data_IF_480612375020
#
_entry.id   IF_480612375020
#
_cell.length_a   1.000
_cell.length_b   1.000
_cell.length_c   1.000
_cell.angle_alpha   90.00
_cell.angle_beta   90.00
_cell.angle_gamma   90.00
#
_symmetry.space_group_name_H-M   'P 1'
#
loop_
_entity.id
_entity.type
_entity.pdbx_description
1 polymer ?
#
# COMPACT_ATOMS: atom_id res chain seq x y z
N UNK A 1 2.96 -21.26 -12.91
CA UNK A 1 2.52 -20.23 -11.72
C UNK A 1 3.89 -19.11 -11.82
N UNK A 2 2.79 -17.86 -12.27
CA UNK A 2 3.73 -16.82 -12.91
C UNK A 2 5.02 -16.03 -11.90
N UNK A 3 5.87 -15.83 -11.76
CA UNK A 3 6.95 -15.16 -10.73
C UNK A 3 7.29 -14.28 -11.88
N UNK A 4 7.14 -13.04 -11.17
CA UNK A 4 7.90 -11.60 -11.76
C UNK A 4 8.76 -11.16 -10.41
N UNK A 5 9.67 -11.26 -10.63
CA UNK A 5 10.89 -10.57 -9.96
C UNK A 5 10.87 -8.86 -10.89
N UNK A 6 11.23 -7.74 -9.47
CA UNK A 6 11.08 -6.14 -9.39
C UNK A 6 12.30 -6.01 -9.19
N UNK A 7 13.35 -5.29 -9.81
CA UNK A 7 14.83 -4.96 -8.94
C UNK A 7 14.69 -3.16 -9.20
N UNK A 8 14.83 -2.67 -8.28
CA UNK A 8 14.89 -1.11 -8.49
C UNK A 8 16.50 -0.55 -9.54
N UNK A 9 15.99 0.36 -10.83
CA UNK A 9 17.16 1.11 -10.96
C UNK A 9 16.41 2.65 -10.89
N UNK A 10 16.78 3.12 -9.85
CA UNK A 10 17.16 4.93 -9.92
C UNK A 10 17.32 5.84 -10.84
N UNK A 11 16.55 6.05 -11.69
CA UNK A 11 16.57 7.60 -12.66
C UNK A 11 15.60 8.22 -12.33
N UNK A 12 15.65 9.83 -12.63
CA UNK A 12 15.02 10.69 -12.43
C UNK A 12 14.96 11.40 -13.48
N UNK A 13 13.75 11.02 -14.49
CA UNK A 13 13.78 12.09 -15.19
C UNK A 13 12.15 12.55 -15.27
N UNK A 14 11.87 13.84 -15.11
CA UNK A 14 10.69 14.41 -15.49
C UNK A 14 9.91 14.57 -16.76
N UNK A 15 9.12 13.75 -16.82
CA UNK A 15 7.93 13.87 -18.66
C UNK A 15 6.94 14.47 -17.37
N UNK A 16 6.09 15.28 -18.60
CA UNK A 16 4.63 15.65 -18.82
C UNK A 16 3.67 14.96 -20.22
N UNK A 17 2.41 14.83 -19.83
CA UNK A 17 1.77 14.23 -21.08
C UNK A 17 0.43 13.20 -20.42
N UNK A 18 -0.30 14.65 -20.37
CA UNK A 18 -2.16 13.77 -20.79
C UNK A 18 -2.60 12.66 -21.31
N UNK A 19 -3.71 12.20 -20.93
CA UNK A 19 -4.76 11.51 -21.42
C UNK A 19 -5.57 10.58 -20.80
N UNK A 20 -7.16 10.38 -20.86
CA UNK A 20 -8.18 9.85 -20.12
C UNK A 20 -8.68 8.73 -20.69
N UNK A 21 -8.90 7.09 -19.91
CA UNK A 21 -10.17 6.95 -19.74
C UNK A 21 -11.12 6.06 -18.57
N UNK A 22 -11.59 6.48 -17.65
CA UNK A 22 -11.61 5.54 -16.56
C UNK A 22 -12.94 4.47 -17.16
N UNK A 23 -12.39 3.15 -16.73
CA UNK A 23 -12.96 2.41 -16.62
C UNK A 23 -13.29 1.77 -15.21
N UNK A 24 -14.08 2.26 -14.47
CA UNK A 24 -14.81 0.98 -13.20
C UNK A 24 -15.33 0.19 -13.55
N UNK A 25 -14.73 -1.12 -13.38
CA UNK A 25 -15.18 -2.29 -13.50
C UNK A 25 -15.17 -3.29 -12.61
N UNK A 26 -16.55 -3.70 -11.67
CA UNK A 26 -16.53 -5.03 -10.67
C UNK A 26 -15.24 -6.12 -11.27
N UNK A 27 -14.52 -6.37 -10.31
CA UNK A 27 -13.74 -7.17 -11.24
C UNK A 27 -14.94 -8.76 -11.33
N UNK A 28 -14.68 -9.42 -12.42
CA UNK A 28 -14.72 -10.95 -12.95
C UNK A 28 -14.05 -11.75 -12.44
N UNK A 29 -13.76 -13.08 -12.04
CA UNK A 29 -12.63 -13.73 -11.56
C UNK A 29 -11.80 -14.11 -12.63
N UNK A 30 -11.91 -13.87 -13.95
CA UNK A 30 -10.81 -14.21 -15.06
C UNK A 30 -10.26 -13.15 -16.00
N UNK A 31 -10.70 -11.80 -15.38
CA UNK A 31 -9.83 -10.84 -15.85
C UNK A 31 -8.37 -11.08 -15.97
N UNK A 32 -7.55 -10.34 -16.84
CA UNK A 32 -5.90 -10.47 -16.81
C UNK A 32 -6.11 -9.02 -16.45
N UNK A 33 -5.46 -8.52 -15.29
CA UNK A 33 -5.02 -7.11 -14.83
C UNK A 33 -3.70 -6.78 -15.40
N UNK A 34 -4.14 -5.52 -15.45
CA UNK A 34 -2.45 -4.91 -16.40
C UNK A 34 -1.66 -4.17 -15.30
N UNK A 35 -0.33 -4.31 -15.55
CA UNK A 35 0.29 -3.58 -14.74
C UNK A 35 1.07 -2.74 -15.19
N UNK A 36 0.62 -0.82 -14.54
CA UNK A 36 1.03 0.39 -15.26
C UNK A 36 1.28 1.05 -14.21
N UNK A 37 1.76 2.33 -14.37
CA UNK A 37 2.05 3.31 -13.64
C UNK A 37 0.83 3.68 -12.51
N UNK A 38 0.21 3.11 -12.75
CA UNK A 38 -1.44 3.48 -12.05
C UNK A 38 -1.86 5.24 -11.80
N UNK A 39 -1.98 5.06 -13.31
CA UNK A 39 -2.64 6.83 -13.49
C UNK A 39 -3.87 7.33 -12.16
N UNK A 40 -4.78 6.47 -11.56
CA UNK A 40 -6.05 6.87 -11.27
C UNK A 40 -5.33 6.86 -9.58
N UNK A 41 -3.98 6.45 -9.36
CA UNK A 41 -3.74 6.11 -7.99
C UNK A 41 -4.13 7.68 -7.11
N UNK A 42 -3.93 7.41 -5.81
CA UNK A 42 -3.69 8.39 -4.44
C UNK A 42 -2.20 8.08 -4.31
N UNK A 43 -1.56 8.67 -4.40
CA UNK A 43 -0.03 8.78 -4.61
C UNK A 43 0.54 9.56 -3.68
N UNK A 44 0.06 10.08 -2.79
CA UNK A 44 0.40 11.37 -2.21
C UNK A 44 1.49 11.08 -1.30
N UNK A 45 2.78 11.64 -1.81
CA UNK A 45 3.97 11.80 -0.54
C UNK A 45 4.11 12.47 0.74
N UNK A 46 3.73 13.47 0.56
CA UNK A 46 3.32 14.87 1.53
C UNK A 46 4.48 15.47 1.28
N UNK A 47 5.62 15.39 0.20
CA UNK A 47 6.71 16.08 0.31
C UNK A 47 6.52 17.78 0.31
N UNK A 48 7.01 18.35 1.26
CA UNK A 48 6.73 19.94 1.81
C UNK A 48 6.01 20.16 2.25
N UNK A 49 4.74 19.17 2.49
CA UNK A 49 3.62 19.70 3.11
C UNK A 49 3.03 18.77 4.57
N UNK A 50 4.07 18.01 4.86
CA UNK A 50 3.68 16.87 5.65
C UNK A 50 3.25 17.73 7.41
N UNK A 51 3.89 18.55 7.99
CA UNK A 51 3.35 19.07 9.30
C UNK A 51 1.65 19.97 8.78
N UNK A 52 1.98 20.45 7.34
CA UNK A 52 0.32 20.86 7.83
C UNK A 52 -0.99 20.00 7.49
N UNK A 53 -0.21 18.44 7.04
CA UNK A 53 -1.66 17.67 6.61
C UNK A 53 -1.59 16.92 8.02
N UNK A 54 -0.52 16.87 9.16
CA UNK A 54 -0.15 16.22 10.25
C UNK A 54 -1.75 17.00 10.81
N UNK A 55 -1.55 18.32 10.78
CA UNK A 55 -2.95 19.10 11.66
C UNK A 55 -4.38 19.09 11.09
N UNK A 56 -4.46 18.69 9.21
CA UNK A 56 -5.83 18.43 9.22
C UNK A 56 -5.89 16.99 9.23
N UNK A 57 -5.08 16.00 9.57
CA UNK A 57 -5.28 14.42 9.35
C UNK A 57 -5.72 14.41 10.99
N UNK A 58 -6.16 14.80 11.58
CA UNK A 58 -6.99 14.82 12.60
C UNK A 58 -8.66 15.01 12.80
N UNK A 59 -8.59 16.01 11.75
CA UNK A 59 -9.73 16.75 11.52
C UNK A 59 -10.47 15.58 10.56
N UNK A 60 -9.67 15.24 9.44
CA UNK A 60 -10.16 14.06 8.65
C UNK A 60 -10.35 12.93 9.33
N UNK A 61 -9.53 12.33 10.45
CA UNK A 61 -9.74 11.39 11.15
C UNK A 61 -11.24 11.20 11.94
N UNK A 62 -11.73 12.12 12.25
CA UNK A 62 -13.04 13.14 13.03
C UNK A 62 -14.15 12.77 11.86
N UNK A 63 -13.81 13.17 10.76
CA UNK A 63 -15.14 12.93 9.70
C UNK A 63 -14.83 11.07 9.45
N UNK A 64 -14.19 10.65 9.24
CA UNK A 64 -13.73 9.02 8.75
C UNK A 64 -14.31 8.39 9.79
N UNK A 65 -14.20 8.47 10.79
CA UNK A 65 -14.89 7.69 12.21
C UNK A 65 -16.32 7.99 11.54
N UNK A 66 -16.61 9.41 11.88
CA UNK A 66 -17.88 9.85 12.25
C UNK A 66 -19.15 9.61 10.90
N UNK A 67 -18.32 8.73 9.83
CA UNK A 67 -19.15 8.40 8.61
C UNK A 67 -18.96 6.95 8.29
N UNK A 68 -17.93 6.34 8.73
CA UNK A 68 -18.27 4.69 8.28
C UNK A 68 -18.02 3.90 9.76
N UNK A 69 -18.90 3.01 10.75
CA UNK A 69 -18.65 2.30 11.22
C UNK A 69 -17.82 1.25 11.76
N UNK A 70 -17.30 0.80 10.53
CA UNK A 70 -16.38 -0.21 10.70
C UNK A 70 -15.19 0.67 10.79
N UNK A 71 -15.22 1.28 9.77
CA UNK A 71 -13.29 2.15 10.13
C UNK A 71 -14.04 2.97 12.14
N UNK A 72 -14.89 3.38 12.26
CA UNK A 72 -14.94 3.53 13.52
C UNK A 72 -14.35 2.55 14.90
N UNK A 73 -15.38 1.51 14.21
CA UNK A 73 -14.36 -0.09 15.31
C UNK A 73 -13.21 -0.51 15.33
N UNK A 74 -12.76 -0.11 13.86
CA UNK A 74 -11.19 -0.20 14.02
C UNK A 74 -10.69 0.76 14.18
N UNK A 75 -10.79 1.79 14.32
CA UNK A 75 -9.96 2.50 14.81
C UNK A 75 -10.02 2.88 16.66
N UNK A 76 -11.17 2.62 17.09
CA UNK A 76 -11.36 1.84 18.72
C UNK A 76 -10.30 0.44 19.26
N UNK A 77 -10.86 -0.33 18.19
CA UNK A 77 -9.76 -1.52 18.57
C UNK A 77 -8.01 -1.26 18.81
N UNK A 78 -7.72 -0.21 17.89
CA UNK A 78 -6.59 0.23 17.70
C UNK A 78 -6.37 1.27 18.80
N UNK A 79 -7.14 2.13 19.56
CA UNK A 79 -7.05 2.96 20.67
C UNK A 79 -6.92 2.32 21.98
N UNK A 80 -7.46 0.99 21.73
CA UNK A 80 -7.43 0.04 22.87
C UNK A 80 -6.12 -1.03 22.91
N UNK A 81 -5.62 -1.15 22.06
CA UNK A 81 -4.16 -1.85 21.53
C UNK A 81 -2.75 -0.48 22.17
N UNK A 82 -3.18 0.46 21.83
CA UNK A 82 -2.39 1.78 22.24
C UNK A 82 -3.14 2.66 23.04
N UNK A 83 -2.90 2.65 23.95
CA UNK A 83 -3.72 3.61 25.33
C UNK A 83 -3.05 4.71 25.63
N UNK A 84 -1.86 4.62 25.47
CA UNK A 84 -0.91 5.88 25.78
C UNK A 84 -1.10 6.63 24.53
N UNK A 85 -1.10 8.26 24.79
CA UNK A 85 -1.22 9.30 24.06
C UNK A 85 0.26 9.73 23.71
N UNK A 86 1.08 8.59 23.24
CA UNK A 86 2.59 8.69 22.91
C UNK A 86 3.09 9.66 21.36
N UNK A 87 4.00 10.39 21.34
CA UNK A 87 4.47 9.90 19.94
C UNK A 87 4.81 9.43 18.73
N UNK A 88 4.20 9.38 17.64
CA UNK A 88 3.90 7.83 16.90
C UNK A 88 2.56 7.14 17.08
N UNK A 89 1.40 7.68 18.11
CA UNK A 89 0.71 6.94 18.16
C UNK A 89 -0.33 6.60 17.19
N UNK A 90 -0.63 7.73 16.24
CA UNK A 90 -1.40 7.47 15.02
C UNK A 90 -1.15 6.50 13.90
N UNK A 91 0.24 6.88 13.78
CA UNK A 91 0.79 5.69 12.82
C UNK A 91 0.55 4.29 12.79
N UNK A 92 0.97 4.14 14.24
CA UNK A 92 1.21 2.79 14.67
C UNK A 92 -0.22 2.06 14.65
N UNK A 93 -1.36 2.98 15.12
CA UNK A 93 -3.02 2.72 14.89
C UNK A 93 -3.26 2.57 13.33
N UNK A 94 -2.69 3.53 12.87
CA UNK A 94 -3.02 3.16 11.37
C UNK A 94 -2.56 2.14 10.37
N UNK A 95 -1.34 1.41 10.92
CA UNK A 95 -0.64 0.16 10.46
C UNK A 95 -1.73 -0.77 10.90
N UNK A 96 -1.92 -0.66 12.02
CA UNK A 96 -2.87 -1.52 12.97
C UNK A 96 -4.29 -1.38 12.46
N UNK A 97 -5.02 -1.14 12.02
CA UNK A 97 -6.24 -0.67 11.17
C UNK A 97 -6.13 -1.14 10.34
N UNK A 98 -4.91 -0.87 9.14
CA UNK A 98 -5.08 -1.35 7.84
C UNK A 98 -4.92 -2.92 8.15
N UNK A 99 -4.08 -3.54 9.08
CA UNK A 99 -4.14 -4.77 9.10
C UNK A 99 -4.64 -5.84 10.08
N UNK A 100 -6.10 -5.23 10.65
CA UNK A 100 -7.10 -5.76 10.91
C UNK A 100 -8.12 -6.58 10.22
N UNK A 101 -7.80 -7.96 10.59
CA UNK A 101 -9.14 -9.23 9.77
C UNK A 101 -10.63 -8.93 10.11
N UNK A 102 -11.17 -7.84 11.06
CA UNK A 102 -12.04 -7.52 11.64
C UNK A 102 -12.66 -6.31 11.99
N UNK A 103 -12.78 -4.92 11.79
CA UNK A 103 -13.80 -4.89 10.30
C UNK A 103 -12.43 -4.94 9.48
N UNK A 104 -12.58 -5.18 7.90
CA UNK A 104 -11.37 -5.37 6.84
C UNK A 104 -11.58 -4.18 6.45
N UNK A 105 -10.92 -3.26 6.77
CA UNK A 105 -10.50 -1.41 6.54
C UNK A 105 -10.16 -1.88 5.50
N UNK A 106 -8.39 -2.92 4.87
CA UNK A 106 -7.62 -2.50 4.10
C UNK A 106 -8.12 -3.30 2.47
N UNK A 107 -9.29 -3.57 2.21
CA UNK A 107 -9.87 -4.00 1.00
C UNK A 107 -10.71 -2.81 0.41
N UNK A 108 -11.46 -1.52 1.08
CA UNK A 108 -12.17 -0.39 0.74
C UNK A 108 -11.15 0.81 0.89
N UNK A 109 -10.31 0.59 1.61
CA UNK A 109 -9.14 1.84 1.64
C UNK A 109 -8.26 1.42 0.08
N UNK A 110 -7.64 0.57 0.34
CA UNK A 110 -6.83 0.08 -1.37
C UNK A 110 -7.80 -0.20 -2.58
N UNK A 111 -8.93 0.01 -2.48
CA UNK A 111 -9.91 0.35 -3.96
C UNK A 111 -9.98 1.80 -3.66
N UNK A 112 -9.95 2.30 -2.92
CA UNK A 112 -10.53 4.06 -3.05
C UNK A 112 -8.80 4.55 -3.48
N UNK A 113 -7.84 3.99 -2.84
CA UNK A 113 -6.50 4.43 -3.24
C UNK A 113 -6.30 4.52 -4.60
N UNK A 114 -6.87 3.00 -4.98
CA UNK A 114 -6.13 2.60 -6.64
C UNK A 114 -7.26 2.99 -7.75
N UNK A 115 -8.52 4.13 -7.30
CA UNK A 115 -9.09 4.49 -8.25
C UNK A 115 -9.71 5.88 -8.52
N UNK A 116 -9.51 6.36 -6.95
CA UNK A 116 -10.30 7.76 -6.83
C UNK A 116 -9.42 8.85 -6.53
N UNK A 117 -8.11 9.24 -7.37
CA UNK A 117 -7.47 10.36 -7.77
C UNK A 117 -7.99 11.21 -7.99
N UNK A 118 -8.65 11.64 -8.55
CA UNK A 118 -10.05 12.50 -9.28
C UNK A 118 -11.14 12.82 -8.03
N UNK A 119 -11.41 12.13 -7.07
CA UNK A 119 -11.99 12.77 -5.89
C UNK A 119 -11.15 12.69 -4.79
N UNK A 120 -9.44 12.91 -4.90
CA UNK A 120 -8.92 12.95 -3.79
C UNK A 120 -9.39 14.33 -3.03
N UNK A 121 -10.00 15.47 -3.67
CA UNK A 121 -9.75 16.86 -3.02
C UNK A 121 -11.65 16.66 -2.55
N UNK A 122 -12.64 16.14 -2.95
CA UNK A 122 -13.85 15.73 -2.81
C UNK A 122 -14.63 14.35 -1.91
N UNK A 123 -14.65 13.38 -2.41
CA UNK A 123 -15.64 12.18 -2.10
C UNK A 123 -14.85 11.00 -1.55
N UNK A 124 -13.24 11.09 -1.90
CA UNK A 124 -12.32 10.67 -1.11
C UNK A 124 -12.34 10.06 0.27
N UNK A 125 -12.81 9.13 0.55
CA UNK A 125 -12.75 9.46 2.54
C UNK A 125 -11.63 8.42 3.30
N UNK A 126 -10.27 8.69 2.90
CA UNK A 126 -9.31 8.16 3.78
C UNK A 126 -8.20 8.96 3.80
N UNK A 127 -8.47 10.37 3.99
CA UNK A 127 -7.26 11.09 3.98
C UNK A 127 -6.25 11.35 4.83
N UNK A 128 -6.54 10.61 6.44
CA UNK A 128 -6.39 10.61 7.79
C UNK A 128 -5.43 9.09 7.17
N UNK A 129 -6.34 8.21 7.27
CA UNK A 129 -5.55 6.99 7.24
C UNK A 129 -4.30 6.82 6.30
N UNK A 130 -4.69 7.04 4.90
CA UNK A 130 -3.75 7.89 3.74
C UNK A 130 -2.25 7.97 4.43
N UNK A 131 -2.66 9.20 4.95
CA UNK A 131 -1.53 10.19 5.25
C UNK A 131 -0.93 9.21 6.73
N UNK A 132 -1.43 8.80 7.99
CA UNK A 132 -0.33 7.84 8.70
C UNK A 132 -0.12 7.28 8.59
N UNK A 133 -0.74 6.09 7.39
CA UNK A 133 0.36 5.06 6.61
C UNK A 133 1.74 5.62 6.35
N UNK A 134 1.18 6.42 5.21
CA UNK A 134 2.07 7.37 4.59
C UNK A 134 3.34 7.48 5.35
N UNK A 135 3.32 8.50 6.56
CA UNK A 135 3.92 9.28 7.64
C UNK A 135 4.30 7.65 8.66
N UNK A 136 3.62 6.60 8.64
CA UNK A 136 4.40 5.86 9.29
C UNK A 136 5.49 4.85 8.73
N UNK A 137 5.54 4.95 7.26
CA UNK A 137 6.29 4.22 6.73
C UNK A 137 7.87 5.00 6.47
N UNK A 138 7.61 6.41 6.22
CA UNK A 138 8.26 7.05 6.11
C UNK A 138 9.52 7.24 7.33
N UNK A 139 8.57 7.25 8.61
CA UNK A 139 9.07 7.39 9.86
C UNK A 139 10.18 6.30 9.96
N UNK A 140 10.01 4.84 10.33
CA UNK A 140 10.02 3.88 10.11
C UNK A 140 11.44 3.86 9.38
N UNK A 141 11.65 4.59 7.88
CA UNK A 141 12.78 4.30 6.98
C UNK A 141 13.80 5.10 7.46
N UNK A 142 13.34 6.20 8.17
CA UNK A 142 13.84 7.49 8.47
C UNK A 142 14.99 7.52 9.45
N UNK A 143 15.18 5.85 10.23
CA UNK A 143 15.61 5.98 11.07
C UNK A 143 17.17 5.16 10.76
N UNK A 144 16.93 4.11 9.61
CA UNK A 144 17.71 3.11 9.05
C UNK A 144 19.02 3.65 7.80
N UNK A 145 19.62 3.00 7.71
CA UNK A 145 20.89 3.63 6.44
C UNK A 145 20.25 3.11 5.20
N UNK A 146 20.66 3.67 4.49
CA UNK A 146 20.60 3.63 2.90
C UNK A 146 20.41 1.73 2.81
N UNK A 147 21.17 0.66 2.85
CA UNK A 147 21.66 -0.47 3.11
C UNK A 147 20.49 -0.93 3.71
N UNK A 148 19.93 -0.60 5.63
CA UNK A 148 18.67 -1.02 5.77
C UNK A 148 17.56 -0.82 5.22
N UNK A 149 17.25 -0.05 4.70
CA UNK A 149 16.12 1.05 3.81
C UNK A 149 15.17 0.00 3.13
N UNK A 150 16.01 -1.01 2.26
CA UNK A 150 15.81 -1.67 1.10
C UNK A 150 15.73 -3.28 1.68
N UNK A 151 14.31 -3.72 1.55
CA UNK A 151 13.55 -5.17 1.87
C UNK A 151 13.41 -5.86 0.41
N UNK A 152 13.47 -7.17 0.70
CA UNK A 152 12.90 -7.99 0.04
C UNK A 152 11.50 -8.14 0.58
N UNK A 153 10.56 -8.11 -0.14
CA UNK A 153 9.35 -8.97 -0.02
C UNK A 153 8.75 -9.67 -1.09
N UNK A 154 7.85 -10.45 -0.66
CA UNK A 154 7.12 -11.65 -1.34
C UNK A 154 5.58 -11.56 -1.32
N UNK A 155 4.83 -11.09 -2.16
CA UNK A 155 3.91 -11.23 -2.48
C UNK A 155 2.83 -12.53 -3.49
N UNK A 156 1.96 -12.98 -2.81
CA UNK A 156 1.07 -13.44 -4.11
C UNK A 156 -0.69 -13.26 -3.80
N UNK A 157 -1.02 -13.07 -5.15
CA UNK A 157 -2.48 -12.44 -5.27
C UNK A 157 -3.05 -13.36 -6.07
N UNK A 158 -4.53 -13.82 -5.84
CA UNK A 158 -5.57 -14.48 -6.98
C UNK A 158 -5.94 -13.78 -8.31
N UNK A 159 -4.85 -12.85 -8.47
CA UNK A 159 -5.71 -12.67 -9.65
C UNK A 159 -4.16 -12.83 -10.99
N UNK A 160 -4.72 -12.83 -12.08
CA UNK A 160 -3.85 -12.66 -13.56
C UNK A 160 -3.38 -11.50 -13.82
N UNK A 161 -1.97 -11.49 -14.16
CA UNK A 161 -1.86 -9.78 -14.89
C UNK A 161 -0.71 -9.99 -15.73
N UNK A 162 -0.89 -9.12 -16.41
CA UNK A 162 -0.56 -9.19 -18.68
C UNK A 162 1.24 -9.15 -18.07
N UNK A 163 1.97 -10.01 -18.89
CA UNK A 163 3.05 -10.61 -19.06
C UNK A 163 3.81 -9.52 -19.74
N UNK A 164 3.11 -8.82 -20.49
CA UNK A 164 4.03 -7.70 -21.98
C UNK A 164 4.67 -6.07 -20.68
N UNK A 165 5.47 -6.80 -20.01
CA UNK A 165 5.52 -5.99 -18.68
C UNK A 165 7.30 -5.66 -18.55
N UNK A 166 8.21 -6.63 -19.18
CA UNK A 166 9.60 -6.51 -18.78
C UNK A 166 10.14 -5.51 -19.03
N UNK A 167 10.93 -4.94 -18.40
CA UNK A 167 11.90 -3.92 -18.55
C UNK A 167 10.60 -2.45 -18.75
N UNK A 168 9.64 -2.13 -17.94
CA UNK A 168 8.49 -1.56 -18.36
C UNK A 168 8.61 -1.08 -16.43
N UNK A 169 8.33 0.35 -16.43
CA UNK A 169 7.92 0.98 -15.24
C UNK A 169 6.73 0.54 -14.97
N UNK A 170 6.47 0.29 -13.36
CA UNK A 170 5.26 0.11 -12.80
C UNK A 170 4.79 0.73 -11.67
N UNK A 171 3.80 1.50 -11.06
CA UNK A 171 3.46 1.37 -9.80
C UNK A 171 2.62 0.54 -9.26
N UNK A 172 2.46 -0.16 -8.09
CA UNK A 172 1.03 -1.11 -7.57
C UNK A 172 -0.19 -0.14 -7.78
N UNK A 173 0.40 1.23 -6.94
CA UNK A 173 -0.65 1.89 -6.74
C UNK A 173 -1.69 1.83 -5.91
N UNK A 174 -1.47 1.46 -4.70
CA UNK A 174 -1.95 1.11 -3.67
C UNK A 174 -1.09 0.74 -2.38
N UNK A 175 -1.34 0.75 -1.16
CA UNK A 175 -0.62 0.17 0.15
C UNK A 175 -0.53 -1.44 -0.85
N UNK A 176 0.60 -1.41 -0.55
CA UNK A 176 0.97 -3.59 -0.54
C UNK A 176 1.86 -3.91 0.10
N UNK A 177 0.94 -5.00 0.85
CA UNK A 177 1.68 -5.78 1.56
C UNK A 177 2.30 -6.91 1.27
N UNK A 178 3.01 -7.40 1.80
CA UNK A 178 4.15 -8.06 1.17
C UNK A 178 4.94 -8.85 2.74
N UNK A 179 5.60 -9.97 2.39
CA UNK A 179 6.13 -10.48 3.55
C UNK A 179 7.73 -10.79 3.05
N UNK A 180 8.08 -10.98 4.13
CA UNK A 180 9.92 -10.98 4.14
C UNK A 180 10.41 -12.26 4.05
N UNK A 181 11.35 -12.51 3.42
CA UNK A 181 11.71 -13.94 3.34
C UNK A 181 11.53 -15.05 2.74
N UNK A 182 10.08 -15.25 2.48
CA UNK A 182 9.04 -16.15 1.88
C UNK A 182 8.31 -15.65 1.10
N UNK A 183 7.42 -16.60 0.46
CA UNK A 183 6.28 -16.22 0.13
C UNK A 183 5.46 -16.48 0.97
N UNK A 184 4.03 -16.27 1.30
CA UNK A 184 2.84 -16.29 2.17
C UNK A 184 2.23 -18.03 1.23
N UNK A 185 1.32 -18.66 2.31
CA UNK A 185 0.56 -19.53 2.04
C UNK A 185 -0.80 -19.25 1.10
N UNK A 186 -0.59 -20.20 -0.04
CA UNK A 186 -1.17 -20.37 -0.78
C UNK A 186 -2.90 -20.02 -0.28
N UNK A 187 -3.19 -20.62 0.88
CA UNK A 187 -4.92 -20.59 1.15
C UNK A 187 -5.37 -19.29 1.61
N UNK A 188 -4.65 -18.45 1.82
CA UNK A 188 -4.78 -16.89 1.99
C UNK A 188 -5.06 -16.07 0.84
N UNK A 189 -4.21 -16.19 -0.05
CA UNK A 189 -3.89 -15.01 -1.11
C UNK A 189 -3.93 -15.83 -2.41
N UNK A 190 -3.81 -16.91 -2.43
CA UNK A 190 -4.42 -17.71 -3.85
C UNK A 190 -2.71 -17.97 -4.60
N UNK A 191 -2.93 -18.50 -5.74
CA UNK A 191 -1.84 -18.86 -6.49
C UNK A 191 -1.53 -18.26 -7.65
N UNK A 192 -2.17 -17.66 -8.34
CA UNK A 192 -2.20 -17.34 -9.64
C UNK A 192 -1.15 -16.41 -9.97
N UNK A 193 -0.95 -14.90 -9.69
CA UNK A 193 0.58 -14.38 -9.57
C UNK A 193 1.57 -13.92 -7.73
N UNK A 194 2.76 -14.24 -8.50
CA UNK A 194 3.44 -14.25 -7.66
C UNK A 194 4.73 -12.99 -7.70
N UNK A 195 4.81 -11.81 -6.75
CA UNK A 195 5.67 -10.81 -6.43
C UNK A 195 7.02 -11.35 -6.31
N UNK A 196 7.64 -11.03 -6.71
CA UNK A 196 9.43 -10.40 -5.32
C UNK A 196 9.40 -9.21 -5.74
N UNK A 197 9.41 -8.54 -4.54
CA UNK A 197 9.69 -7.15 -4.70
C UNK A 197 10.88 -6.14 -3.93
N UNK A 198 11.78 -6.05 -4.44
CA UNK A 198 12.68 -5.30 -4.00
C UNK A 198 12.47 -3.53 -3.74
N UNK A 199 11.70 -3.14 -2.47
CA UNK A 199 11.43 -1.68 -2.32
C UNK A 199 12.55 -1.40 -0.88
N UNK A 200 11.93 0.17 -1.64
CA UNK A 200 13.22 0.95 -0.27
C UNK A 200 12.55 1.90 -0.06
N UNK A 201 11.26 2.23 -0.03
CA UNK A 201 10.24 3.03 0.45
C UNK A 201 9.02 2.50 1.31
N UNK A 202 9.10 0.89 0.92
CA UNK A 202 8.01 -0.09 2.17
C UNK A 202 8.97 -0.13 3.22
N UNK A 203 8.42 -0.43 4.08
CA UNK A 203 8.97 -0.82 5.91
C UNK A 203 8.36 -1.90 6.31
N UNK A 204 9.13 -2.54 7.69
CA UNK A 204 8.57 -3.57 8.49
C UNK A 204 7.83 -3.43 9.34
N UNK A 205 6.74 -3.44 9.11
CA UNK A 205 5.18 -3.16 10.22
C UNK A 205 4.81 -4.14 11.08
N UNK A 206 5.40 -5.49 11.32
CA UNK A 206 5.58 -6.51 11.80
C UNK A 206 4.95 -5.65 13.06
N UNK A 207 5.73 -5.02 14.09
CA UNK A 207 5.72 -4.90 15.26
C UNK A 207 4.39 -3.93 15.94
N UNK A 208 3.35 -3.50 14.74
CA UNK A 208 2.20 -2.56 14.72
C UNK A 208 1.38 -3.54 13.79
N UNK A 209 1.35 -4.59 13.27
CA UNK A 209 0.29 -5.07 12.91
C UNK A 209 -0.33 -6.18 13.76
N UNK A 210 -1.57 -5.87 13.29
CA UNK A 210 -3.02 -7.08 14.18
C UNK A 210 -2.39 -8.29 14.07
N UNK A 211 -1.51 -8.69 12.55
CA UNK A 211 -1.39 -10.24 12.64
C UNK A 211 -0.12 -10.43 12.95
N UNK A 212 0.36 -9.67 13.81
CA UNK A 212 2.10 -9.91 14.49
C UNK A 212 3.26 -10.36 13.87
N UNK A 213 3.68 -10.51 14.60
CA UNK A 213 5.88 -10.56 14.16
C UNK A 213 5.99 -11.52 13.16
N UNK A 214 5.11 -12.86 13.50
CA UNK A 214 5.19 -13.79 12.69
C UNK A 214 4.78 -13.94 11.06
N UNK A 215 3.90 -12.75 10.86
CA UNK A 215 3.72 -12.73 9.46
C UNK A 215 4.85 -11.58 8.70
N UNK A 216 5.58 -11.36 9.83
CA UNK A 216 7.13 -10.36 8.82
C UNK A 216 6.57 -9.59 7.76
N UNK A 217 5.71 -8.90 7.90
CA UNK A 217 4.78 -7.65 6.79
C UNK A 217 5.73 -6.95 6.99
N UNK A 218 6.05 -6.12 5.49
CA UNK A 218 6.47 -5.30 4.56
C UNK A 218 5.23 -4.66 4.11
N UNK A 219 4.97 -3.35 4.31
CA UNK A 219 3.77 -2.36 3.61
C UNK A 219 5.01 -1.99 3.00
N UNK A 220 4.39 -1.76 1.39
CA UNK A 220 4.72 -0.85 0.43
C UNK A 220 4.12 0.68 0.13
N UNK A 221 4.16 1.70 0.00
CA UNK A 221 4.00 2.73 -0.06
C UNK A 221 2.91 2.82 -1.63
N UNK A 222 1.86 3.54 -2.27
CA UNK A 222 1.53 3.43 -3.34
C UNK A 222 2.28 4.55 -4.77
N UNK A 223 3.12 4.99 -3.83
CA UNK A 223 3.86 6.08 -4.85
C UNK A 223 5.61 5.28 -4.88
N UNK A 224 5.55 4.19 -4.88
CA UNK A 224 7.43 3.50 -5.24
C UNK A 224 6.90 3.14 -6.73
N UNK A 225 7.89 2.91 -7.22
CA UNK A 225 8.08 3.03 -8.91
C UNK A 225 9.09 1.63 -8.83
N UNK A 226 8.41 0.94 -9.88
CA UNK A 226 9.54 -0.47 -9.90
C UNK A 226 9.76 -0.70 -11.44
N UNK A 227 10.45 -1.11 -11.63
CA UNK A 227 11.18 -1.70 -12.91
C UNK A 227 11.09 -3.21 -12.54
N UNK A 228 10.58 -3.69 -13.82
CA UNK A 228 10.59 -5.24 -14.01
C UNK A 228 11.31 -5.86 -15.01
N UNK A 229 12.29 -6.62 -14.31
CA UNK A 229 13.21 -7.01 -14.86
C UNK A 229 13.26 -8.63 -15.44
N UNK A 230 12.39 -9.21 -14.73
CA UNK A 230 11.95 -10.80 -15.21
C UNK A 230 10.24 -10.84 -15.04
N UNK A 231 9.65 -11.13 -16.05
CA UNK A 231 8.64 -11.80 -16.04
C UNK A 231 8.91 -13.63 -16.09
N UNK A 232 8.04 -14.62 -15.98
CA UNK A 232 8.00 -16.30 -16.15
C UNK A 232 6.85 -16.36 -16.01
N UNK A 233 6.44 -17.53 -17.01
CA UNK A 233 5.63 -18.22 -17.08
C UNK A 233 5.76 -19.78 -16.57
N UNK A 234 5.54 -20.24 -15.54
CA UNK A 234 6.01 -22.01 -14.87
C UNK A 234 4.52 -22.19 -15.36
N UNK A 235 5.46 -22.98 -16.92
CA UNK A 235 4.52 -24.08 -17.03
C UNK A 235 3.78 -25.70 -15.97
#
# INVERSE_FOLDING_TARGET
MAMMAIWVAVLISYGISTGIAMHSAAHRSDDVLTLDMAPDSVDDMYSGCKDKMRTKANNYLKNEKNADSDFTLAWKKAEKKWPKKKPGREQKMAIYVYTLNEPNIYLNFNNAVRTQRSMYKTTFRYHALHFFLTDALQTLNSRKSEEERCLTGYRRVNSYFSQDVLNKEIRFGTFTSSRRDQYPHTDRFGDKSCFEIATCFGADISLYSELGESEREVLIPPYEVFKVIRDKEES
#
